data_IF_249324477854
#
_entry.id   IF_249324477854
#
_cell.length_a   1.000
_cell.length_b   1.000
_cell.length_c   1.000
_cell.angle_alpha   90.00
_cell.angle_beta   90.00
_cell.angle_gamma   90.00
#
_symmetry.space_group_name_H-M   'P 1'
#
loop_
_entity.id
_entity.type
_entity.pdbx_description
1 polymer ?
#
# COMPACT_ATOMS: atom_id res chain seq x y z
N UNK A 1 10.81 19.53 17.07
CA UNK A 1 9.97 18.77 16.11
C UNK A 1 8.34 19.71 16.39
N UNK A 2 8.29 20.70 17.59
CA UNK A 2 7.81 22.00 17.58
C UNK A 2 8.01 23.36 16.42
N UNK A 3 9.30 23.15 16.17
CA UNK A 3 9.50 24.32 15.00
C UNK A 3 9.53 23.72 13.47
N UNK A 4 8.97 22.65 13.67
CA UNK A 4 8.68 22.13 12.09
C UNK A 4 7.29 22.01 11.93
N UNK A 5 6.33 21.67 12.81
CA UNK A 5 5.04 21.83 12.87
C UNK A 5 4.81 23.40 12.55
N UNK A 6 5.51 24.05 13.27
CA UNK A 6 5.42 25.83 13.42
C UNK A 6 5.49 26.49 12.23
N UNK A 7 6.64 25.73 11.60
CA UNK A 7 6.98 26.41 9.99
C UNK A 7 6.08 25.31 9.55
N UNK A 8 5.36 24.00 9.01
CA UNK A 8 4.52 23.06 8.49
C UNK A 8 2.69 24.70 8.29
N UNK A 9 2.63 25.26 9.73
CA UNK A 9 1.47 26.00 9.71
C UNK A 9 1.82 27.37 8.88
N UNK A 10 2.72 27.91 9.21
CA UNK A 10 2.86 29.20 8.40
C UNK A 10 3.17 29.16 6.87
N UNK A 11 3.65 27.82 6.50
CA UNK A 11 3.96 27.74 5.03
C UNK A 11 2.75 27.45 4.16
N UNK A 12 2.02 26.50 4.84
CA UNK A 12 1.32 26.16 4.23
C UNK A 12 -0.54 26.84 4.85
N UNK A 13 -0.63 27.67 6.06
CA UNK A 13 -1.73 27.75 6.40
C UNK A 13 -2.47 27.12 6.98
N UNK A 14 -2.19 25.83 7.49
CA UNK A 14 -2.69 24.72 7.57
C UNK A 14 -2.99 24.71 9.00
N UNK A 15 -3.73 24.15 10.01
CA UNK A 15 -3.85 24.28 11.56
C UNK A 15 -3.76 22.78 11.70
N UNK A 16 -4.42 22.18 10.60
CA UNK A 16 -3.69 20.47 11.23
C UNK A 16 -2.52 19.84 11.49
N UNK A 17 -2.31 18.95 12.34
CA UNK A 17 -0.53 19.01 12.38
C UNK A 17 -0.54 17.75 11.83
N UNK A 18 1.08 17.93 10.89
CA UNK A 18 1.41 16.82 9.61
C UNK A 18 1.72 15.25 11.06
N UNK A 19 1.13 14.14 10.28
CA UNK A 19 1.63 13.08 10.85
C UNK A 19 2.99 12.92 11.53
N UNK A 20 3.67 13.30 10.11
CA UNK A 20 5.32 13.38 10.38
C UNK A 20 5.78 13.97 9.29
N UNK A 21 6.79 14.05 8.91
CA UNK A 21 8.12 14.76 8.30
C UNK A 21 8.92 13.53 7.72
N UNK A 22 9.33 14.22 6.55
CA UNK A 22 10.90 13.67 5.87
C UNK A 22 11.76 14.69 5.31
N UNK A 23 12.91 14.74 6.11
CA UNK A 23 14.58 15.69 5.55
C UNK A 23 14.49 15.01 4.16
N UNK A 24 14.98 16.02 2.82
CA UNK A 24 15.51 15.63 2.08
C UNK A 24 16.64 16.78 1.92
N UNK A 25 18.24 15.63 2.07
CA UNK A 25 19.27 16.22 1.83
C UNK A 25 20.20 15.42 1.43
N UNK A 26 20.55 15.99 0.13
CA UNK A 26 21.38 15.54 -0.55
C UNK A 26 22.40 16.78 -1.01
N UNK A 27 23.65 16.38 -1.50
CA UNK A 27 24.86 17.53 -1.62
C UNK A 27 25.36 16.96 -3.27
N UNK A 28 25.59 15.45 -3.14
CA UNK A 28 25.99 15.33 -4.65
C UNK A 28 24.98 13.56 -5.10
N UNK A 29 24.63 13.51 -6.24
CA UNK A 29 25.12 13.97 -7.60
C UNK A 29 24.81 15.81 -7.96
N UNK A 30 23.55 16.20 -6.98
CA UNK A 30 22.98 17.03 -7.46
C UNK A 30 22.70 17.34 -5.61
N UNK A 31 23.20 18.83 -5.77
CA UNK A 31 22.33 19.27 -4.62
C UNK A 31 20.30 19.60 -4.50
N UNK A 32 20.26 19.38 -3.46
CA UNK A 32 18.73 19.04 -2.76
C UNK A 32 18.23 19.39 -1.63
N UNK A 33 17.82 20.24 -0.61
CA UNK A 33 17.45 20.40 0.60
C UNK A 33 15.62 20.52 0.35
N UNK A 34 15.27 20.08 1.82
CA UNK A 34 14.21 20.39 1.49
C UNK A 34 13.16 19.47 3.01
N UNK A 35 12.40 19.75 2.93
CA UNK A 35 11.17 18.89 4.05
C UNK A 35 9.88 18.49 3.24
N UNK A 36 9.30 17.23 3.30
CA UNK A 36 8.06 16.94 2.87
C UNK A 36 6.80 15.84 4.40
N UNK A 37 5.96 16.94 4.39
CA UNK A 37 5.21 16.65 5.23
C UNK A 37 4.18 15.11 4.98
N UNK A 38 3.75 14.52 5.71
CA UNK A 38 2.39 13.65 5.99
C UNK A 38 1.42 14.04 5.90
N UNK A 39 0.10 14.84 5.68
CA UNK A 39 -0.89 15.63 6.39
C UNK A 39 -1.83 14.41 7.20
N UNK A 40 -2.36 14.93 7.67
CA UNK A 40 -3.83 14.33 8.44
C UNK A 40 -4.62 14.16 7.09
N UNK A 41 -4.91 13.18 6.30
CA UNK A 41 -6.10 13.11 5.05
C UNK A 41 -7.44 12.74 5.96
N UNK A 42 -8.69 13.86 5.43
CA UNK A 42 -9.96 13.49 6.19
C UNK A 42 -10.44 13.21 4.75
N UNK A 43 -10.96 11.95 4.31
CA UNK A 43 -11.28 11.65 3.18
C UNK A 43 -12.58 11.82 2.66
N UNK A 44 -13.50 12.44 3.75
CA UNK A 44 -14.90 12.60 3.82
C UNK A 44 -15.03 13.83 2.67
N UNK A 45 -13.59 14.99 3.22
CA UNK A 45 -14.30 16.42 2.49
C UNK A 45 -13.04 17.12 2.56
N UNK A 46 -12.15 16.81 1.96
CA UNK A 46 -11.03 17.49 1.90
C UNK A 46 -10.23 17.09 0.08
N UNK A 47 -10.26 18.03 -0.84
CA UNK A 47 -9.44 17.64 -2.11
C UNK A 47 -8.37 16.89 -1.57
N UNK A 48 -8.07 16.08 -1.97
CA UNK A 48 -6.56 15.16 -1.53
C UNK A 48 -5.49 15.69 -2.51
N UNK A 49 -5.31 17.03 -2.23
CA UNK A 49 -4.44 17.60 -2.93
C UNK A 49 -4.06 18.34 -2.38
N UNK A 50 -1.93 17.69 -1.71
CA UNK A 50 -0.88 18.35 -1.58
C UNK A 50 -0.70 19.83 -2.23
N UNK A 51 0.30 20.22 -1.50
CA UNK A 51 1.15 21.45 -2.39
C UNK A 51 2.60 20.81 -1.72
N UNK A 52 3.52 20.87 -3.17
CA UNK A 52 5.12 20.82 -2.90
C UNK A 52 5.15 22.32 -3.54
N UNK A 53 6.31 23.12 -2.59
CA UNK A 53 6.87 24.21 -2.87
C UNK A 53 8.04 23.95 -3.46
N UNK A 54 8.19 24.04 -4.73
CA UNK A 54 9.71 24.31 -5.72
C UNK A 54 10.42 25.40 -5.13
N UNK A 55 11.47 25.59 -4.93
CA UNK A 55 12.69 26.61 -4.78
C UNK A 55 13.39 26.07 -5.52
N UNK A 56 14.43 27.56 -6.54
CA UNK A 56 15.84 27.24 -6.62
C UNK A 56 16.19 28.30 -5.99
N UNK A 57 17.45 28.23 -5.16
CA UNK A 57 18.48 29.43 -4.89
C UNK A 57 17.51 29.81 -3.79
N UNK A 58 16.50 29.46 -3.27
CA UNK A 58 15.82 30.01 -2.00
C UNK A 58 14.92 31.03 -2.94
N UNK A 59 15.12 31.48 -4.53
CA UNK A 59 13.94 31.54 -4.91
C UNK A 59 12.26 30.73 -5.44
N UNK A 60 11.09 31.28 -4.74
CA UNK A 60 10.14 30.68 -5.36
C UNK A 60 10.12 30.17 -7.39
N UNK A 61 10.32 29.25 -7.34
CA UNK A 61 9.57 28.69 -8.80
C UNK A 61 7.98 28.48 -8.76
N UNK A 62 7.69 27.52 -8.82
CA UNK A 62 6.09 26.98 -8.58
C UNK A 62 5.52 26.19 -7.31
N UNK A 63 4.26 25.45 -7.44
CA UNK A 63 3.52 24.70 -6.80
C UNK A 63 3.51 23.40 -7.52
N UNK A 64 4.13 22.04 -7.15
CA UNK A 64 3.26 21.11 -7.87
C UNK A 64 4.09 20.80 -8.96
N UNK A 65 5.09 20.99 -9.36
CA UNK A 65 5.65 21.12 -10.47
C UNK A 65 5.77 19.18 -10.93
N UNK A 66 4.73 18.36 -11.57
CA UNK A 66 4.53 17.11 -12.16
C UNK A 66 5.89 16.40 -12.71
N UNK A 67 6.44 17.36 -13.97
CA UNK A 67 7.53 16.86 -13.90
C UNK A 67 8.79 16.97 -12.85
N UNK A 68 9.08 17.26 -11.82
CA UNK A 68 9.85 16.75 -10.70
C UNK A 68 9.77 16.04 -10.03
N UNK A 69 8.24 16.34 -9.35
CA UNK A 69 7.41 15.59 -8.71
C UNK A 69 6.81 14.18 -8.98
N UNK A 70 6.85 13.03 -8.70
CA UNK A 70 6.24 11.37 -8.43
C UNK A 70 4.51 11.97 -8.40
N UNK A 71 3.98 12.01 -9.27
CA UNK A 71 2.05 11.96 -9.14
C UNK A 71 2.16 11.93 -7.63
N UNK A 72 1.70 10.55 -7.27
CA UNK A 72 1.55 10.15 -6.48
C UNK A 72 2.07 10.84 -4.67
N UNK A 73 3.61 11.34 -5.18
CA UNK A 73 3.63 12.49 -3.93
C UNK A 73 2.82 13.65 -4.09
N UNK A 74 2.04 13.90 -4.95
CA UNK A 74 1.63 15.49 -5.02
C UNK A 74 0.57 15.28 -4.10
N UNK A 75 0.53 14.25 -3.12
CA UNK A 75 -0.50 14.06 -1.83
C UNK A 75 -0.27 14.94 -0.54
N UNK A 76 1.16 15.06 -0.82
CA UNK A 76 1.96 15.27 -0.10
C UNK A 76 1.73 16.97 0.66
N UNK A 77 2.61 17.88 1.81
CA UNK A 77 3.06 18.81 1.81
C UNK A 77 4.50 18.88 1.65
N UNK A 78 5.34 19.94 1.10
CA UNK A 78 6.50 20.38 1.48
C UNK A 78 7.21 21.56 0.61
N UNK A 79 8.46 21.37 0.68
CA UNK A 79 9.36 22.16 0.80
C UNK A 79 10.36 22.08 -0.24
N UNK A 80 10.66 22.44 -1.14
CA UNK A 80 11.87 21.75 -2.17
C UNK A 80 12.71 22.62 -2.68
N UNK A 81 14.24 23.00 -2.27
CA UNK A 81 15.23 23.87 -3.07
C UNK A 81 16.21 23.25 -3.60
N UNK A 82 15.85 23.07 -5.19
CA UNK A 82 17.17 22.21 -5.98
C UNK A 82 17.52 23.15 -6.87
N UNK A 83 18.88 24.12 -6.03
CA UNK A 83 20.04 25.40 -6.80
C UNK A 83 19.91 24.28 -8.43
N UNK A 84 20.53 23.39 -8.24
CA UNK A 84 20.84 22.74 -9.59
C UNK A 84 19.74 22.24 -10.42
N UNK A 85 18.37 22.65 -10.24
CA UNK A 85 17.16 22.50 -11.44
C UNK A 85 17.69 23.31 -12.53
N UNK A 86 17.37 23.14 -13.90
CA UNK A 86 17.50 23.59 -15.29
C UNK A 86 16.42 24.42 -15.28
N UNK A 87 16.05 25.76 -14.97
CA UNK A 87 15.31 26.57 -14.80
C UNK A 87 15.29 26.89 -17.06
N UNK A 88 16.00 27.14 -17.48
CA UNK A 88 15.77 27.31 -19.20
C UNK A 88 15.17 26.30 -19.75
N UNK A 89 14.44 25.36 -19.01
CA UNK A 89 13.88 24.76 -20.40
C UNK A 89 12.55 24.41 -20.27
N UNK A 90 11.84 24.81 -21.01
CA UNK A 90 10.43 24.13 -21.32
C UNK A 90 9.54 22.71 -20.74
N UNK A 91 8.50 22.72 -19.84
CA UNK A 91 8.29 22.00 -19.16
C UNK A 91 8.33 20.43 -19.68
N UNK A 92 7.88 20.56 -21.16
CA UNK A 92 7.86 19.23 -22.04
C UNK A 92 9.55 18.48 -22.08
N UNK A 93 10.51 19.67 -21.84
CA UNK A 93 11.96 19.08 -22.04
C UNK A 93 12.40 18.70 -21.05
N UNK A 94 11.69 19.25 -19.62
CA UNK A 94 12.03 18.55 -18.13
C UNK A 94 11.17 17.09 -17.91
N UNK A 95 10.59 16.87 -18.56
CA UNK A 95 10.19 15.46 -18.46
C UNK A 95 11.13 14.45 -19.04
N UNK A 96 12.14 14.89 -19.74
CA UNK A 96 12.96 13.98 -20.45
C UNK A 96 14.14 14.15 -19.91
N UNK A 97 14.25 15.07 -19.14
CA UNK A 97 15.81 15.34 -18.23
C UNK A 97 16.14 14.04 -17.64
N UNK A 98 16.98 13.49 -17.50
CA UNK A 98 18.13 12.37 -16.85
C UNK A 98 18.24 13.18 -15.28
N UNK A 99 18.37 14.26 -15.32
CA UNK A 99 18.82 14.79 -14.10
C UNK A 99 17.20 15.02 -13.25
N UNK A 100 16.09 15.46 -13.61
CA UNK A 100 14.85 15.55 -13.17
C UNK A 100 14.46 14.20 -12.71
N UNK A 101 14.66 13.20 -13.42
CA UNK A 101 14.53 11.97 -13.14
C UNK A 101 15.09 11.55 -11.73
N UNK A 102 16.43 11.74 -11.55
CA UNK A 102 17.69 11.52 -10.54
C UNK A 102 16.81 11.96 -9.42
N UNK A 103 16.22 13.27 -9.60
CA UNK A 103 15.59 13.63 -8.14
C UNK A 103 14.20 13.28 -8.17
N UNK A 104 13.57 12.95 -8.49
CA UNK A 104 11.88 11.94 -8.60
C UNK A 104 12.28 10.84 -8.16
N UNK A 105 13.10 10.14 -8.19
CA UNK A 105 13.70 8.35 -7.69
C UNK A 105 14.54 8.78 -6.21
N UNK A 106 15.30 9.98 -6.20
CA UNK A 106 16.00 10.44 -5.01
C UNK A 106 14.85 10.38 -4.05
N UNK A 107 13.70 11.47 -4.19
CA UNK A 107 12.30 11.56 -3.54
C UNK A 107 11.43 10.65 -2.96
N UNK A 108 11.66 9.59 -3.67
CA UNK A 108 10.97 8.37 -3.42
C UNK A 108 11.20 7.41 -3.19
N UNK A 109 12.56 7.41 -3.22
CA UNK A 109 13.35 6.73 -2.30
C UNK A 109 13.54 6.71 -1.30
N UNK A 110 13.45 8.35 -0.87
CA UNK A 110 13.19 8.49 0.95
C UNK A 110 12.34 8.59 1.72
N UNK A 111 11.00 8.77 0.72
CA UNK A 111 9.66 8.46 1.27
C UNK A 111 9.61 6.90 1.77
N UNK A 112 9.95 6.15 0.43
CA UNK A 112 9.92 4.79 0.93
C UNK A 112 10.36 4.46 2.32
N UNK A 113 12.02 4.04 2.07
CA UNK A 113 13.04 4.27 3.29
C UNK A 113 12.87 5.21 4.74
N UNK A 114 11.37 6.21 4.80
CA UNK A 114 11.10 6.42 5.78
C UNK A 114 9.87 5.91 6.48
N UNK A 115 8.97 5.21 5.56
CA UNK A 115 7.79 4.28 5.86
C UNK A 115 8.35 3.19 6.16
N UNK A 116 9.10 2.46 5.36
CA UNK A 116 9.96 1.26 5.57
C UNK A 116 10.58 1.15 6.86
N UNK A 117 10.87 2.15 7.10
CA UNK A 117 11.61 2.20 8.37
C UNK A 117 10.87 2.30 9.94
N UNK A 118 10.04 3.35 9.74
CA UNK A 118 9.11 3.42 10.58
C UNK A 118 8.46 1.87 10.87
N UNK A 119 7.48 1.46 9.89
CA UNK A 119 7.17 0.33 9.90
C UNK A 119 8.53 -1.13 10.73
N UNK A 120 9.53 -0.57 10.97
CA UNK A 120 10.45 -2.17 11.67
C UNK A 120 10.79 -0.94 12.95
N UNK A 121 11.08 0.35 13.16
CA UNK A 121 11.61 0.83 14.45
C UNK A 121 9.96 1.73 15.03
N UNK A 122 8.87 1.78 14.65
CA UNK A 122 7.99 2.33 15.52
C UNK A 122 6.95 1.97 15.26
N UNK A 123 6.70 0.60 15.13
CA UNK A 123 5.32 -0.51 14.32
C UNK A 123 4.12 0.57 14.75
N UNK A 124 3.98 0.70 16.11
CA UNK A 124 2.94 1.26 16.91
C UNK A 124 2.31 2.56 15.88
N UNK A 125 3.29 3.40 15.99
CA UNK A 125 3.27 4.84 15.09
C UNK A 125 2.39 4.46 13.97
N UNK A 126 2.93 3.83 12.72
CA UNK A 126 3.06 3.06 11.37
C UNK A 126 1.65 2.67 11.52
N UNK A 127 1.15 2.01 12.61
CA UNK A 127 -0.20 1.47 12.54
C UNK A 127 -1.43 2.07 13.00
N UNK A 128 -0.94 3.52 13.68
CA UNK A 128 -2.04 4.59 14.22
C UNK A 128 -2.19 5.67 13.27
N UNK A 129 -1.45 5.62 12.42
CA UNK A 129 -1.49 6.34 10.95
C UNK A 129 -1.66 5.85 9.75
N UNK A 130 -1.65 4.23 9.98
CA UNK A 130 -2.51 3.31 8.75
C UNK A 130 -3.23 3.54 7.64
N UNK A 131 -4.57 4.16 8.77
CA UNK A 131 -6.05 4.72 8.11
C UNK A 131 -5.53 6.33 7.27
N UNK A 132 -4.82 6.57 7.68
CA UNK A 132 -4.38 8.32 7.20
C UNK A 132 -3.53 7.77 5.73
N UNK A 133 -2.12 7.09 6.41
CA UNK A 133 -1.16 6.97 4.51
C UNK A 133 -1.60 5.65 3.85
N UNK A 134 -1.94 4.76 4.22
CA UNK A 134 -2.85 3.54 2.99
C UNK A 134 -2.82 4.20 2.08
N UNK A 135 -4.20 5.14 1.46
CA UNK A 135 -4.57 5.33 0.18
C UNK A 135 -3.37 5.53 -0.60
N UNK A 136 -2.26 6.41 0.27
CA UNK A 136 -1.42 7.26 -0.58
C UNK A 136 -0.49 6.47 -1.09
N UNK A 137 0.16 5.48 0.09
CA UNK A 137 1.27 3.94 -0.03
C UNK A 137 0.38 3.27 -1.33
N UNK A 138 -0.58 2.81 -1.65
CA UNK A 138 -1.66 1.87 -2.28
C UNK A 138 -1.36 2.73 -4.00
N UNK A 139 -1.60 4.36 -3.43
CA UNK A 139 -1.37 4.84 -4.89
C UNK A 139 -0.13 4.91 -5.61
N UNK A 140 0.94 4.84 -4.46
CA UNK A 140 2.49 4.94 -5.10
C UNK A 140 2.56 3.68 -5.53
N UNK A 141 1.92 2.43 -5.02
CA UNK A 141 2.74 0.99 -5.45
C UNK A 141 1.98 0.27 -6.96
N UNK A 142 0.39 1.10 -7.26
CA UNK A 142 0.03 1.38 -8.30
C UNK A 142 0.66 1.88 -9.32
N UNK A 143 1.65 2.93 -9.18
CA UNK A 143 1.65 4.18 -10.15
C UNK A 143 3.20 4.41 -10.37
N UNK A 144 4.44 3.39 -9.32
CA UNK A 144 5.77 3.07 -9.43
C UNK A 144 5.88 1.95 -9.27
N UNK A 145 6.92 1.07 -9.52
CA UNK A 145 6.99 0.05 -9.64
C UNK A 145 8.18 -0.51 -8.60
N UNK A 146 8.99 0.29 -8.72
CA UNK A 146 10.42 0.42 -7.89
C UNK A 146 9.89 0.99 -6.22
N UNK A 147 8.69 1.65 -5.95
CA UNK A 147 8.28 2.22 -4.91
C UNK A 147 7.15 1.19 -4.28
N UNK A 148 6.61 0.00 -5.33
CA UNK A 148 6.32 -1.18 -5.04
C UNK A 148 6.60 -1.98 -4.18
N UNK A 149 7.58 -2.71 -5.33
CA UNK A 149 8.88 -3.55 -4.76
C UNK A 149 9.68 -3.15 -3.17
N UNK A 150 9.53 -1.87 -3.11
CA UNK A 150 10.04 -1.95 -1.87
C UNK A 150 8.98 -1.74 -0.39
N UNK A 151 7.90 -1.32 -0.66
CA UNK A 151 6.80 -1.29 0.09
C UNK A 151 6.23 -2.30 0.31
N UNK A 152 6.32 -3.23 -0.10
CA UNK A 152 5.36 -5.23 -0.65
C UNK A 152 5.51 -5.78 0.54
N UNK A 153 6.59 -5.35 1.24
CA UNK A 153 6.27 -6.40 3.06
C UNK A 153 5.85 -5.72 3.51
N UNK A 154 5.86 -4.33 3.44
CA UNK A 154 5.09 -3.05 4.96
C UNK A 154 4.08 -2.80 4.94
N UNK A 155 3.29 -2.72 3.46
CA UNK A 155 1.84 -2.90 3.65
C UNK A 155 0.99 -3.69 4.33
N UNK A 156 0.34 -3.06 5.21
CA UNK A 156 -1.03 -3.36 5.72
C UNK A 156 -2.14 -3.63 5.61
N UNK A 157 -2.78 -4.95 6.26
CA UNK A 157 -4.76 -5.06 6.49
C UNK A 157 -4.63 -5.17 7.35
N UNK A 158 -5.61 -4.78 8.44
CA UNK A 158 -6.19 -4.84 9.07
C UNK A 158 -7.68 -5.55 9.08
N UNK A 159 -7.47 -6.51 9.60
CA UNK A 159 -8.88 -7.54 9.78
C UNK A 159 -9.83 -6.78 10.69
N UNK A 160 -10.87 -8.20 10.32
CA UNK A 160 -12.20 -8.24 11.10
C UNK A 160 -12.09 -7.76 12.62
N UNK A 161 -10.91 -8.66 13.19
CA UNK A 161 -10.57 -8.29 14.56
C UNK A 161 -9.90 -7.20 15.23
N UNK A 162 -9.49 -6.39 13.98
CA UNK A 162 -9.15 -4.92 14.47
C UNK A 162 -7.45 -5.16 14.47
N UNK A 163 -6.49 -6.40 13.87
CA UNK A 163 -5.18 -6.35 13.82
C UNK A 163 -4.81 -6.44 12.63
N UNK A 164 -3.51 -5.60 12.15
CA UNK A 164 -2.60 -5.08 11.14
C UNK A 164 -1.84 -6.51 10.93
N UNK A 165 -2.37 -6.55 9.88
CA UNK A 165 -1.26 -8.00 9.22
C UNK A 165 -0.58 -7.61 7.91
N UNK A 166 0.10 -8.37 7.44
CA UNK A 166 0.86 -7.63 6.23
C UNK A 166 0.26 -8.96 5.35
N UNK A 167 0.89 -8.98 4.05
CA UNK A 167 0.45 -9.34 3.06
C UNK A 167 0.42 -11.05 3.38
N UNK A 168 1.80 -11.40 3.39
CA UNK A 168 2.17 -12.66 3.80
C UNK A 168 1.60 -13.18 5.18
N UNK A 169 1.27 -12.55 6.34
CA UNK A 169 0.49 -13.03 7.04
C UNK A 169 -1.08 -13.47 7.08
N UNK A 170 -1.87 -12.84 5.94
CA UNK A 170 -2.71 -12.78 5.29
C UNK A 170 -2.58 -14.45 4.40
N UNK A 171 -1.78 -14.44 4.29
CA UNK A 171 -1.84 -15.72 3.02
C UNK A 171 -1.69 -16.63 4.07
N UNK A 172 -0.68 -16.99 5.23
CA UNK A 172 -0.71 -17.89 5.63
C UNK A 172 -2.22 -18.29 6.86
N UNK A 173 -2.63 -17.02 7.48
CA UNK A 173 -3.85 -17.42 7.96
C UNK A 173 -5.11 -17.69 7.19
N UNK A 174 -4.58 -17.66 5.55
CA UNK A 174 -5.73 -17.89 5.02
C UNK A 174 -5.55 -19.40 3.95
N UNK A 175 -3.96 -20.24 4.46
CA UNK A 175 -3.55 -21.41 3.81
C UNK A 175 -4.51 -22.51 4.18
N UNK A 176 -4.71 -23.26 3.09
CA UNK A 176 -5.36 -24.38 3.41
C UNK A 176 -4.60 -25.56 4.62
N UNK A 177 -4.86 -26.55 5.67
CA UNK A 177 -3.97 -27.34 6.38
C UNK A 177 -3.20 -28.28 5.33
N UNK A 178 -3.55 -28.60 4.00
CA UNK A 178 -3.24 -29.47 3.17
C UNK A 178 -1.99 -29.17 2.45
N UNK A 179 -1.15 -27.97 2.24
CA UNK A 179 -0.42 -27.14 1.71
C UNK A 179 1.02 -27.37 2.19
N UNK A 180 0.77 -27.90 3.88
CA UNK A 180 2.19 -28.48 4.45
C UNK A 180 3.19 -29.71 3.99
N UNK A 181 2.42 -30.34 3.20
CA UNK A 181 3.12 -31.08 2.87
C UNK A 181 3.90 -31.29 1.84
N UNK A 182 3.93 -29.66 1.17
CA UNK A 182 4.64 -30.03 -0.88
C UNK A 182 5.53 -29.28 -0.63
N UNK A 183 6.61 -28.36 0.71
CA UNK A 183 7.13 -27.63 0.75
C UNK A 183 8.83 -28.50 1.09
N UNK A 184 8.56 -29.50 1.11
CA UNK A 184 9.80 -30.25 1.93
C UNK A 184 10.57 -31.22 0.84
N UNK A 185 9.50 -31.50 -0.31
CA UNK A 185 10.39 -32.29 -1.50
C UNK A 185 10.74 -31.27 -3.02
N UNK A 186 11.66 -31.04 -2.66
CA UNK A 186 11.79 -30.34 -4.27
C UNK A 186 13.60 -29.95 -4.19
N UNK A 187 14.32 -31.27 -3.72
CA UNK A 187 15.15 -30.91 -4.09
C UNK A 187 15.84 -32.42 -4.78
N UNK A 188 15.99 -32.88 -5.57
CA UNK A 188 16.96 -34.03 -6.72
C UNK A 188 16.03 -34.92 -7.36
N UNK A 189 16.33 -34.95 -8.46
CA UNK A 189 16.46 -35.74 -9.51
C UNK A 189 15.59 -35.78 -10.75
N UNK A 190 16.33 -35.40 -11.95
CA UNK A 190 16.18 -35.45 -13.66
C UNK A 190 16.01 -36.79 -14.00
N UNK A 191 15.23 -36.48 -15.08
CA UNK A 191 14.91 -37.91 -16.02
C UNK A 191 13.72 -39.10 -15.80
N UNK A 192 13.07 -38.53 -17.54
CA UNK A 192 12.47 -39.33 -18.02
C UNK A 192 11.53 -40.13 -18.11
N UNK A 193 10.30 -39.85 -18.30
CA UNK A 193 9.08 -40.49 -19.40
C UNK A 193 8.69 -39.95 -20.01
N UNK A 194 7.72 -39.89 -21.22
CA UNK A 194 6.97 -39.77 -21.91
C UNK A 194 5.70 -40.40 -21.82
N UNK A 195 4.21 -40.16 -21.69
CA UNK A 195 3.37 -41.25 -22.40
C UNK A 195 1.92 -40.30 -21.91
N UNK A 196 1.05 -39.97 -22.96
CA UNK A 196 -0.18 -39.64 -23.31
C UNK A 196 -1.32 -40.08 -22.25
N UNK A 197 -1.98 -38.54 -22.05
CA UNK A 197 -3.04 -38.65 -21.20
C UNK A 197 -3.93 -37.14 -20.71
N UNK A 198 -4.90 -36.74 -21.50
CA UNK A 198 -5.59 -35.54 -21.17
C UNK A 198 -5.93 -35.51 -19.90
N UNK A 199 -4.87 -34.45 -19.57
CA UNK A 199 -4.97 -33.61 -17.96
C UNK A 199 -5.67 -32.49 -18.13
N UNK A 200 -6.63 -32.57 -17.64
CA UNK A 200 -7.74 -31.39 -17.11
C UNK A 200 -6.75 -30.46 -16.59
N UNK A 201 -5.58 -29.50 -17.18
CA UNK A 201 -5.56 -28.66 -16.09
C UNK A 201 -5.74 -27.75 -14.74
N UNK A 202 -5.70 -28.31 -13.68
CA UNK A 202 -5.70 -27.82 -12.74
C UNK A 202 -5.46 -26.56 -12.42
N UNK A 203 -6.04 -25.45 -12.48
CA UNK A 203 -5.36 -24.23 -12.09
C UNK A 203 -5.07 -24.17 -10.88
N UNK A 204 -3.71 -23.97 -10.34
CA UNK A 204 -3.40 -23.62 -9.57
C UNK A 204 -3.95 -23.03 -8.61
N UNK A 205 -4.17 -24.06 -7.41
CA UNK A 205 -5.03 -23.60 -6.02
C UNK A 205 -4.81 -22.46 -6.01
N UNK A 206 -5.49 -21.16 -5.65
CA UNK A 206 -5.01 -19.93 -5.75
C UNK A 206 -5.47 -19.48 -3.62
N UNK A 207 -4.52 -18.90 -2.88
CA UNK A 207 -4.98 -18.56 -1.45
C UNK A 207 -6.13 -17.41 -1.69
N UNK A 208 -7.20 -18.14 -1.13
CA UNK A 208 -8.18 -16.48 -0.74
C UNK A 208 -8.38 -15.73 -0.23
N UNK A 209 -7.62 -14.75 -0.15
CA UNK A 209 -7.56 -13.56 1.04
C UNK A 209 -9.13 -13.41 0.83
N UNK A 210 -10.26 -12.96 2.17
CA UNK A 210 -11.66 -12.29 2.24
C UNK A 210 -11.69 -10.96 2.39
N UNK A 211 -12.52 -9.94 1.75
CA UNK A 211 -12.60 -8.68 2.33
C UNK A 211 -13.91 -8.39 2.46
N UNK A 212 -14.11 -7.32 3.17
CA UNK A 212 -14.60 -6.57 3.75
C UNK A 212 -15.07 -5.09 3.76
N UNK A 213 -15.82 -4.31 2.68
CA UNK A 213 -15.31 -2.86 2.47
C UNK A 213 -16.62 -2.03 3.33
N UNK A 214 -17.79 -2.25 3.77
CA UNK A 214 -18.74 -2.02 4.60
C UNK A 214 -18.98 -2.79 6.00
N UNK A 215 -17.97 -2.56 6.98
CA UNK A 215 -18.61 -3.19 8.12
C UNK A 215 -20.11 -3.46 8.77
N UNK A 216 -20.76 -2.09 8.44
CA UNK A 216 -22.14 -2.31 9.00
C UNK A 216 -23.04 -2.80 7.96
N UNK A 217 -22.53 -2.43 6.58
CA UNK A 217 -23.59 -3.61 5.57
C UNK A 217 -23.08 -5.06 5.64
N UNK A 218 -21.90 -5.17 6.08
CA UNK A 218 -21.80 -6.44 6.20
C UNK A 218 -21.69 -7.28 7.67
N UNK A 219 -22.12 -6.42 8.48
CA UNK A 219 -21.67 -7.15 9.88
C UNK A 219 -22.56 -8.68 10.14
N UNK A 220 -23.33 -8.99 9.51
CA UNK A 220 -23.90 -10.67 9.14
C UNK A 220 -22.63 -11.29 8.76
N UNK A 221 -22.17 -11.33 7.55
CA UNK A 221 -20.74 -12.16 6.91
C UNK A 221 -19.94 -11.80 7.93
N UNK A 222 -19.34 -10.74 8.58
CA UNK A 222 -18.74 -11.07 9.32
C UNK A 222 -18.58 -11.53 10.88
N UNK A 223 -19.81 -11.78 11.35
CA UNK A 223 -19.98 -12.82 12.26
C UNK A 223 -20.06 -13.88 11.96
N UNK A 224 -20.61 -14.67 11.16
CA UNK A 224 -20.40 -15.73 10.14
C UNK A 224 -18.98 -16.68 10.12
N UNK A 225 -18.31 -15.46 9.76
CA UNK A 225 -16.49 -15.74 9.31
C UNK A 225 -16.30 -15.71 11.04
N UNK A 226 -16.67 -14.94 11.94
CA UNK A 226 -15.64 -15.02 13.40
C UNK A 226 -16.30 -16.35 13.89
N UNK A 227 -17.68 -16.56 14.00
CA UNK A 227 -17.83 -18.11 13.90
C UNK A 227 -17.20 -19.49 13.81
N UNK A 228 -16.91 -19.22 12.05
CA UNK A 228 -16.36 -19.81 11.66
C UNK A 228 -14.59 -19.94 11.60
N UNK A 229 -14.34 -19.39 12.16
CA UNK A 229 -13.16 -19.23 12.75
C UNK A 229 -12.50 -19.16 11.83
N UNK A 230 -12.85 -17.86 10.54
CA UNK A 230 -11.78 -17.58 9.55
C UNK A 230 -11.81 -15.77 9.48
N UNK A 231 -10.89 -15.37 8.85
CA UNK A 231 -10.38 -14.06 8.90
C UNK A 231 -10.79 -13.38 7.63
N UNK A 232 -11.02 -12.27 7.66
CA UNK A 232 -11.14 -10.97 6.45
C UNK A 232 -10.65 -9.89 6.86
N UNK A 233 -10.31 -9.00 5.39
CA UNK A 233 -9.40 -7.89 5.63
C UNK A 233 -9.94 -6.87 5.37
N UNK A 234 -10.11 -5.56 6.23
CA UNK A 234 -11.05 -4.42 5.85
C UNK A 234 -10.78 -3.86 4.77
N UNK A 235 -11.64 -3.05 3.77
CA UNK A 235 -10.88 -2.50 2.52
C UNK A 235 -12.13 -1.78 2.58
N UNK A 236 -11.75 -0.29 2.59
CA UNK A 236 -13.26 0.97 3.08
C UNK A 236 -12.70 1.74 2.11
N UNK A 237 -11.41 1.89 1.39
CA UNK A 237 -10.84 3.09 0.85
C UNK A 237 -11.49 2.66 -0.86
N UNK A 238 -11.97 3.46 -1.67
CA UNK A 238 -11.95 3.59 -3.01
C UNK A 238 -10.68 2.79 -3.65
N UNK A 239 -9.29 3.08 -3.36
CA UNK A 239 -7.95 2.91 -4.22
C UNK A 239 -7.74 1.21 -3.85
N UNK A 240 -8.35 1.16 -2.97
CA UNK A 240 -8.28 -0.79 -2.54
C UNK A 240 -8.77 -1.74 -3.26
N UNK A 241 -9.98 -1.28 -4.39
CA UNK A 241 -10.31 -2.30 -5.53
C UNK A 241 -9.14 -2.51 -6.75
N UNK A 242 -8.47 -1.33 -7.09
CA UNK A 242 -7.40 -0.65 -7.76
C UNK A 242 -6.02 -1.52 -7.66
N UNK A 243 -6.15 -1.18 -5.85
CA UNK A 243 -4.91 -2.24 -5.48
C UNK A 243 -4.92 -3.57 -5.26
N UNK A 244 -5.88 -4.02 -4.86
CA UNK A 244 -5.99 -5.56 -4.79
C UNK A 244 -5.98 -6.38 -6.32
N UNK A 245 -6.44 -5.96 -7.48
CA UNK A 245 -6.61 -5.97 -8.72
C UNK A 245 -5.01 -5.89 -8.98
N UNK A 246 -4.28 -4.96 -8.59
CA UNK A 246 -2.76 -5.01 -9.06
C UNK A 246 -1.88 -5.96 -7.66
N UNK A 247 -2.25 -6.44 -7.01
CA UNK A 247 -1.70 -7.63 -6.27
C UNK A 247 -1.80 -8.87 -6.57
N UNK A 248 -3.10 -9.14 -7.31
CA UNK A 248 -3.34 -10.28 -8.12
C UNK A 248 -2.56 -10.60 -9.35
N UNK A 249 -2.14 -9.29 -10.37
CA UNK A 249 -1.60 -9.26 -11.38
C UNK A 249 0.05 -9.74 -11.02
N UNK A 250 0.51 -9.33 -9.64
CA UNK A 250 1.89 -9.62 -9.46
C UNK A 250 2.19 -10.73 -8.66
N UNK A 251 1.25 -11.34 -8.21
CA UNK A 251 1.01 -12.87 -7.44
C UNK A 251 -0.33 -13.31 -7.95
N UNK A 252 0.16 -14.44 -8.70
CA UNK A 252 -1.08 -15.36 -9.39
C UNK A 252 -1.20 -16.28 -8.84
N UNK A 253 -0.90 -16.35 -7.56
CA UNK A 253 -0.93 -17.58 -6.39
C UNK A 253 -2.21 -17.01 -5.23
N UNK A 254 -2.21 -15.90 -5.34
CA UNK A 254 -3.41 -14.93 -4.26
C UNK A 254 -4.66 -14.69 -5.35
N UNK A 255 -5.92 -15.07 -4.21
CA UNK A 255 -7.47 -14.04 -4.84
C UNK A 255 -7.51 -13.25 -3.30
N UNK A 256 -8.55 -12.04 -4.51
CA UNK A 256 -9.11 -11.45 -3.03
C UNK A 256 -10.69 -11.61 -3.46
N UNK A 257 -11.57 -12.08 -2.66
CA UNK A 257 -13.35 -12.01 -2.50
C UNK A 257 -13.84 -10.98 -1.78
N UNK A 258 -14.79 -10.69 -1.74
CA UNK A 258 -15.45 -9.83 -0.91
C UNK A 258 -16.32 -11.25 -0.14
N UNK A 259 -16.71 -10.68 1.14
CA UNK A 259 -16.95 -11.55 1.94
C UNK A 259 -18.06 -12.06 1.66
N UNK A 260 -19.37 -11.16 0.72
CA UNK A 260 -20.77 -11.50 0.59
C UNK A 260 -21.05 -11.70 -0.41
N UNK A 261 -19.72 -11.83 -1.34
CA UNK A 261 -19.81 -12.76 -3.21
C UNK A 261 -19.96 -14.01 -2.80
N UNK A 262 -20.95 -15.10 -2.59
CA UNK A 262 -21.11 -16.45 -3.02
C UNK A 262 -20.88 -16.70 -1.62
N UNK A 263 -21.61 -16.80 -0.86
CA UNK A 263 -21.50 -18.18 0.27
C UNK A 263 -21.24 -19.51 -0.29
N UNK A 264 -19.70 -19.63 -0.27
CA UNK A 264 -19.05 -20.72 -0.42
C UNK A 264 -19.72 -22.33 -0.05
N UNK A 265 -19.13 -23.03 -0.38
CA UNK A 265 -20.75 -24.22 -0.55
C UNK A 265 -19.65 -24.59 1.12
N UNK A 266 -18.57 -24.32 1.39
CA UNK A 266 -17.44 -24.71 2.64
C UNK A 266 -18.31 -24.03 3.68
N UNK A 267 -18.75 -22.71 3.61
CA UNK A 267 -19.92 -21.95 4.46
C UNK A 267 -21.38 -22.41 4.82
N UNK A 268 -21.71 -23.44 3.70
CA UNK A 268 -22.92 -23.70 3.74
C UNK A 268 -23.26 -25.19 4.76
N UNK A 269 -21.46 -25.99 4.59
CA UNK A 269 -21.24 -27.38 5.48
C UNK A 269 -21.14 -27.07 6.90
N UNK A 270 -20.88 -25.48 7.50
CA UNK A 270 -20.29 -25.37 8.70
C UNK A 270 -21.83 -25.14 9.52
N UNK A 271 -22.75 -24.35 8.58
CA UNK A 271 -23.92 -23.64 9.25
C UNK A 271 -25.14 -24.81 9.00
N UNK A 272 -24.44 -25.84 8.08
CA UNK A 272 -25.45 -27.51 8.53
C UNK A 272 -25.19 -28.09 9.69
N UNK A 273 -24.01 -28.42 10.06
CA UNK A 273 -24.02 -28.99 11.31
C UNK A 273 -24.24 -28.24 12.42
N UNK A 274 -24.16 -26.96 12.75
CA UNK A 274 -24.50 -26.30 13.83
C UNK A 274 -26.39 -26.46 14.44
N UNK A 275 -27.43 -26.48 13.22
CA UNK A 275 -28.40 -27.30 13.24
C UNK A 275 -28.74 -28.04 13.69
N UNK A 276 -28.49 -29.30 13.17
CA UNK A 276 -28.78 -30.54 13.99
C UNK A 276 -28.27 -30.90 15.10
N UNK A 277 -27.44 -30.13 15.54
CA UNK A 277 -27.53 -30.64 17.04
C UNK A 277 -28.16 -29.39 18.32
N UNK A 278 -28.91 -28.74 17.60
CA UNK A 278 -29.37 -28.26 18.33
C UNK A 278 -31.32 -28.97 18.46
N UNK A 279 -31.37 -30.01 18.21
CA UNK A 279 -32.21 -30.55 18.41
C UNK A 279 -32.02 -32.19 18.60
N UNK A 280 -31.63 -32.59 19.23
CA UNK A 280 -31.65 -34.00 20.67
C UNK A 280 -31.66 -33.07 21.79
#
# INVERSE_FOLDING_TARGET
DEEYKEFFRKVFMDYKEPLFWIHLNMDYPFNLKGILYFPKINTEYDSIEGTIKLYNNQVFIADNIKEVIPEFLLLLKGVIDCPDLPLNVSRSALQNDGFVKKISEYITKKVADKLTGMCKTDRESYEKYWDDISPFIKYGCIKDSKFSDKMNDYILFKNIDGKYLTLKDCIEENRKPEDETKTEETVESTEEKKEDGAKDEKEPEKTTIFYVTDEVQQSQYINMFREAKKDAVILKHNIDSAFISHLEQKDQTIQFKRIDADLTEELRGAVSYTHLRAHE
#
